data_IF_934649510047
#
_entry.id   IF_934649510047
#
_cell.length_a   1.000
_cell.length_b   1.000
_cell.length_c   1.000
_cell.angle_alpha   90.00
_cell.angle_beta   90.00
_cell.angle_gamma   90.00
#
_symmetry.space_group_name_H-M   'P 1'
#
loop_
_entity.id
_entity.type
_entity.pdbx_description
1 polymer ?
#
# COMPACT_ATOMS: atom_id res chain seq x y z
N UNK A 1 -37.64 -11.70 49.92
CA UNK A 1 -37.23 -12.65 49.05
C UNK A 1 -37.15 -11.82 48.01
N UNK A 2 -37.99 -11.12 47.11
CA UNK A 2 -38.75 -10.16 46.61
C UNK A 2 -37.61 -8.86 45.98
N UNK A 3 -37.27 -8.31 46.95
CA UNK A 3 -36.26 -7.48 47.29
C UNK A 3 -35.02 -7.33 46.60
N UNK A 4 -34.54 -8.56 46.95
CA UNK A 4 -33.01 -9.45 46.97
C UNK A 4 -33.01 -9.81 44.76
N UNK A 5 -34.30 -9.80 44.27
CA UNK A 5 -33.78 -9.89 42.69
C UNK A 5 -34.43 -8.88 42.39
N UNK A 6 -34.90 -7.96 42.93
CA UNK A 6 -34.81 -6.37 41.92
C UNK A 6 -33.23 -5.44 42.01
N UNK A 7 -32.33 -5.89 42.96
CA UNK A 7 -31.17 -5.29 43.12
C UNK A 7 -29.95 -6.27 42.32
N UNK A 8 -30.15 -7.86 42.31
CA UNK A 8 -29.49 -8.67 41.31
C UNK A 8 -29.81 -8.32 39.87
N UNK A 9 -30.98 -7.73 39.72
CA UNK A 9 -31.35 -7.51 37.96
C UNK A 9 -30.57 -6.52 37.60
N UNK A 10 -31.23 -5.12 38.75
CA UNK A 10 -30.47 -3.78 38.23
C UNK A 10 -28.82 -4.32 38.17
N UNK A 11 -28.24 -4.93 38.95
CA UNK A 11 -26.68 -4.61 38.87
C UNK A 11 -26.49 -5.73 37.71
N UNK A 12 -26.96 -6.77 37.12
CA UNK A 12 -27.06 -7.21 36.09
C UNK A 12 -26.72 -6.54 34.80
N UNK A 13 -27.83 -5.91 34.43
CA UNK A 13 -28.44 -5.04 33.53
C UNK A 13 -26.85 -3.78 33.57
N UNK A 14 -27.09 -3.38 34.21
CA UNK A 14 -25.43 -2.17 34.43
C UNK A 14 -24.45 -2.68 33.79
N UNK A 15 -23.69 -3.93 34.66
CA UNK A 15 -23.26 -4.59 34.50
C UNK A 15 -22.80 -4.79 32.84
N UNK A 16 -24.02 -5.47 32.21
CA UNK A 16 -23.96 -5.60 30.84
C UNK A 16 -23.85 -4.81 29.86
N UNK A 17 -24.29 -3.27 30.50
CA UNK A 17 -24.59 -2.46 29.49
C UNK A 17 -23.30 -1.83 29.35
N UNK A 18 -22.52 -1.80 30.50
CA UNK A 18 -21.21 -1.29 31.06
C UNK A 18 -20.07 -2.48 29.97
N UNK A 19 -19.90 -3.60 29.48
CA UNK A 19 -19.47 -4.44 29.32
C UNK A 19 -19.93 -4.74 27.83
N UNK A 20 -20.76 -4.63 27.57
CA UNK A 20 -21.46 -4.13 26.28
C UNK A 20 -20.93 -2.59 25.06
N UNK A 21 -20.99 -1.51 26.20
CA UNK A 21 -20.51 -0.16 25.84
C UNK A 21 -18.98 -0.06 25.43
N UNK A 22 -18.14 -1.15 26.40
CA UNK A 22 -16.82 -0.64 26.47
C UNK A 22 -16.26 -1.19 25.31
N UNK A 23 -16.99 -2.45 24.64
CA UNK A 23 -16.66 -3.25 23.41
C UNK A 23 -17.17 -2.03 22.09
N UNK A 24 -16.38 -1.16 22.54
CA UNK A 24 -16.48 0.13 21.06
C UNK A 24 -15.10 -0.93 20.34
N UNK A 25 -15.29 -1.67 19.52
CA UNK A 25 -14.85 -2.22 18.45
C UNK A 25 -13.82 -1.13 18.01
N UNK A 26 -12.86 -0.97 18.59
CA UNK A 26 -11.69 -0.02 17.78
C UNK A 26 -11.40 -0.33 16.57
N UNK A 27 -11.78 0.20 15.51
CA UNK A 27 -11.70 -0.16 14.12
C UNK A 27 -10.49 0.34 13.89
N UNK A 28 -9.94 -0.71 13.22
CA UNK A 28 -8.58 0.32 12.81
C UNK A 28 -7.89 1.53 12.61
N UNK A 29 -6.72 1.43 12.86
CA UNK A 29 -6.33 3.13 12.98
C UNK A 29 -5.46 2.80 10.97
N UNK A 30 -6.48 3.83 10.34
CA UNK A 30 -5.80 4.32 8.74
C UNK A 30 -4.78 5.40 8.55
N UNK A 31 -5.32 6.24 9.40
CA UNK A 31 -4.10 7.51 9.43
C UNK A 31 -3.07 7.32 9.32
N UNK A 32 -1.98 8.52 8.60
CA UNK A 32 -0.61 8.17 8.38
C UNK A 32 -0.22 7.78 6.94
N UNK A 33 0.56 7.32 6.34
CA UNK A 33 1.29 7.14 5.24
C UNK A 33 1.71 5.92 4.82
N UNK A 34 0.68 5.75 3.76
CA UNK A 34 1.00 4.22 3.40
C UNK A 34 1.44 4.14 1.92
N UNK A 35 2.13 3.22 1.24
CA UNK A 35 2.44 2.90 0.05
C UNK A 35 1.59 1.79 -0.30
N UNK A 36 0.84 2.04 -1.77
CA UNK A 36 0.09 0.80 -1.82
C UNK A 36 0.90 0.16 -3.29
N UNK A 37 0.80 -0.98 -3.26
CA UNK A 37 1.82 -1.43 -3.99
C UNK A 37 0.18 -2.77 -5.22
N UNK A 38 0.34 -2.45 -6.31
CA UNK A 38 -0.72 -3.48 -7.21
C UNK A 38 0.01 -4.33 -8.60
N UNK A 39 -0.70 -5.43 -8.67
CA UNK A 39 -0.05 -6.20 -9.55
C UNK A 39 -1.57 -6.78 -10.56
N UNK A 40 -0.92 -6.26 -11.40
CA UNK A 40 -2.26 -6.56 -12.45
C UNK A 40 -2.01 -7.83 -13.45
N UNK A 41 -3.49 -8.26 -12.55
CA UNK A 41 -3.67 -9.74 -13.29
C UNK A 41 -4.12 -9.72 -14.68
N UNK A 42 -5.24 -8.86 -14.83
CA UNK A 42 -6.04 -8.81 -16.06
C UNK A 42 -6.38 -7.57 -16.52
N UNK A 43 -6.35 -7.17 -17.64
CA UNK A 43 -6.63 -6.33 -18.04
C UNK A 43 -6.97 -6.54 -19.89
N UNK A 44 -7.35 -5.30 -20.44
CA UNK A 44 -7.96 -5.59 -21.80
C UNK A 44 -6.32 -5.51 -22.89
N UNK A 45 -5.48 -4.99 -22.75
CA UNK A 45 -4.10 -5.16 -23.43
C UNK A 45 -3.61 -5.83 -22.69
N UNK A 46 -2.65 -6.83 -23.06
CA UNK A 46 -1.86 -7.67 -22.50
C UNK A 46 -0.59 -7.15 -22.14
N UNK A 47 -0.31 -6.17 -22.48
CA UNK A 47 0.80 -4.66 -21.57
C UNK A 47 1.09 -4.59 -20.45
N UNK A 48 -0.37 -4.61 -20.19
CA UNK A 48 -1.07 -4.27 -18.66
C UNK A 48 -0.54 -5.26 -17.86
N UNK A 49 -1.00 -6.60 -17.96
CA UNK A 49 -0.87 -7.97 -17.69
C UNK A 49 0.35 -7.63 -16.55
N UNK A 50 0.90 -8.24 -15.48
CA UNK A 50 2.10 -8.49 -14.90
C UNK A 50 2.58 -7.26 -14.32
N UNK A 51 1.92 -6.23 -14.69
CA UNK A 51 2.03 -4.22 -14.35
C UNK A 51 2.31 -4.33 -13.30
N UNK A 52 3.30 -3.91 -12.07
CA UNK A 52 3.47 -3.31 -11.02
C UNK A 52 2.73 -2.08 -11.20
N UNK A 53 2.64 -1.28 -10.01
CA UNK A 53 1.96 -0.35 -10.17
C UNK A 53 2.52 0.31 -8.44
N UNK A 54 3.04 1.35 -7.62
CA UNK A 54 3.30 1.73 -6.64
C UNK A 54 2.63 3.04 -6.23
N UNK A 55 1.85 3.47 -5.66
CA UNK A 55 1.38 4.67 -5.26
C UNK A 55 1.70 5.03 -3.28
N UNK A 56 2.96 6.34 -3.20
CA UNK A 56 2.76 6.90 -2.11
C UNK A 56 1.42 7.77 -1.21
N UNK A 57 0.86 7.47 -0.39
CA UNK A 57 -0.24 8.58 -0.29
C UNK A 57 -0.46 8.56 1.40
N UNK A 58 -0.61 9.31 1.51
CA UNK A 58 -1.22 9.90 3.51
C UNK A 58 -2.65 10.09 3.35
N UNK A 59 -3.04 8.82 4.07
CA UNK A 59 -4.55 8.11 4.51
C UNK A 59 -4.34 9.26 5.55
N UNK A 60 -5.94 9.87 5.64
CA UNK A 60 -6.85 10.23 6.77
C UNK A 60 -8.15 9.76 6.98
N UNK A 61 -8.16 9.03 8.49
CA UNK A 61 -9.44 8.32 9.12
C UNK A 61 -9.65 9.05 10.32
N UNK A 62 -10.05 10.64 9.89
CA UNK A 62 -10.55 10.92 11.27
C UNK A 62 -12.22 10.65 11.26
N UNK A 63 -12.10 10.38 12.58
CA UNK A 63 -13.50 9.51 13.05
C UNK A 63 -14.78 10.58 13.12
N UNK A 64 -14.55 12.16 13.44
CA UNK A 64 -15.98 12.64 13.60
C UNK A 64 -15.95 12.98 11.34
N UNK A 65 -15.45 13.27 10.72
CA UNK A 65 -15.15 13.08 9.44
C UNK A 65 -15.16 11.96 8.70
N UNK A 66 -16.02 11.51 8.58
CA UNK A 66 -16.92 10.69 7.36
C UNK A 66 -16.97 11.11 6.09
N UNK A 67 -16.13 11.21 4.80
CA UNK A 67 -14.99 9.65 4.38
C UNK A 67 -13.74 9.55 4.80
N UNK A 68 -13.62 8.55 4.55
CA UNK A 68 -11.76 8.16 4.28
C UNK A 68 -11.44 9.39 3.70
N UNK A 69 -10.44 9.96 3.84
CA UNK A 69 -9.96 11.21 2.02
C UNK A 69 -8.52 11.24 2.65
N UNK A 70 -7.47 11.04 1.25
CA UNK A 70 -5.93 10.46 1.09
C UNK A 70 -5.76 11.27 -0.29
N UNK A 71 -4.19 11.58 -0.11
CA UNK A 71 -3.64 12.37 -0.96
C UNK A 71 -2.62 11.77 -1.05
N UNK A 72 -1.75 12.07 -2.71
CA UNK A 72 -0.55 10.89 -2.54
C UNK A 72 -0.02 11.20 -4.18
N UNK A 73 0.90 10.46 -4.47
CA UNK A 73 1.84 10.33 -5.81
C UNK A 73 1.75 8.82 -6.23
N UNK A 74 1.75 9.00 -7.55
CA UNK A 74 2.45 7.74 -8.37
C UNK A 74 4.11 7.91 -8.00
N UNK A 75 4.97 6.52 -7.70
CA UNK A 75 6.17 6.81 -7.01
C UNK A 75 6.73 5.40 -8.19
N UNK A 76 6.45 4.53 -8.41
CA UNK A 76 7.28 3.15 -9.08
C UNK A 76 5.94 2.97 -9.93
N UNK A 77 6.27 2.80 -11.36
CA UNK A 77 5.56 1.49 -12.29
C UNK A 77 6.79 0.89 -12.81
N UNK A 78 6.22 -0.52 -13.34
CA UNK A 78 7.10 -1.52 -13.75
C UNK A 78 8.38 -1.94 -12.70
N UNK A 79 7.88 -1.93 -11.41
CA UNK A 79 9.30 -1.69 -10.73
C UNK A 79 10.47 -0.74 -10.38
N UNK A 80 10.33 0.23 -11.17
CA UNK A 80 10.87 1.38 -11.71
C UNK A 80 10.38 2.78 -10.79
N UNK A 81 11.08 3.07 -10.18
CA UNK A 81 11.06 4.31 -9.41
C UNK A 81 11.20 5.54 -10.26
N UNK A 82 10.09 6.67 -10.56
CA UNK A 82 9.67 7.75 -10.82
C UNK A 82 10.20 8.93 -10.20
N UNK A 83 11.55 9.64 -10.96
CA UNK A 83 11.66 10.64 -10.27
C UNK A 83 11.24 11.83 -9.76
N UNK A 84 10.91 12.36 -8.95
CA UNK A 84 10.00 13.49 -8.38
C UNK A 84 9.26 13.79 -9.22
N UNK A 85 9.60 14.64 -10.49
CA UNK A 85 9.24 15.71 -11.95
C UNK A 85 8.01 14.82 -12.31
N UNK A 86 8.47 13.77 -12.52
CA UNK A 86 7.47 12.37 -13.51
C UNK A 86 6.74 12.32 -12.96
N UNK A 87 6.44 12.31 -11.46
CA UNK A 87 4.88 11.94 -10.13
C UNK A 87 3.71 12.50 -10.73
N UNK A 88 2.76 11.38 -10.61
CA UNK A 88 1.37 11.99 -10.98
C UNK A 88 0.59 12.01 -9.76
N UNK A 89 -0.07 13.05 -9.45
CA UNK A 89 -0.82 13.21 -8.07
C UNK A 89 -2.07 12.25 -8.39
N UNK A 90 -2.56 11.48 -7.27
CA UNK A 90 -3.96 10.33 -6.72
C UNK A 90 -4.17 11.24 -5.41
N UNK A 91 -5.62 10.88 -5.76
CA UNK A 91 -6.93 11.23 -4.57
C UNK A 91 -7.26 9.64 -4.31
N UNK A 92 -7.36 9.81 -2.86
CA UNK A 92 -8.90 8.64 -2.51
C UNK A 92 -10.19 9.28 -1.85
N UNK A 93 -11.04 8.39 -2.23
CA UNK A 93 -11.94 9.02 -0.87
C UNK A 93 -12.58 7.69 -1.02
N UNK A 94 -13.24 7.44 0.73
CA UNK A 94 -13.46 6.15 1.01
C UNK A 94 -14.37 5.96 2.10
N UNK A 95 -14.67 4.62 2.26
CA UNK A 95 -15.14 3.98 3.65
C UNK A 95 -14.46 3.17 4.57
N UNK A 96 -14.71 3.34 5.62
CA UNK A 96 -13.92 1.97 6.62
C UNK A 96 -14.86 1.45 7.75
N UNK A 97 -15.07 0.38 7.01
CA UNK A 97 -15.37 -0.74 8.09
C UNK A 97 -14.65 -1.26 9.45
N UNK A 98 -15.48 -2.24 9.95
CA UNK A 98 -14.50 -3.00 11.40
C UNK A 98 -13.00 -3.80 10.48
N UNK A 99 -13.42 -4.38 9.10
CA UNK A 99 -12.10 -5.01 8.89
C UNK A 99 -11.86 -4.86 7.27
N UNK A 100 -12.60 -3.79 7.20
CA UNK A 100 -12.28 -3.57 5.41
C UNK A 100 -12.47 -1.81 5.24
N UNK A 101 -11.43 -1.37 4.37
CA UNK A 101 -11.36 -0.42 3.64
C UNK A 101 -12.09 -0.57 1.84
N UNK A 102 -12.46 0.36 1.59
CA UNK A 102 -13.10 0.71 0.27
C UNK A 102 -12.44 2.01 0.11
N UNK A 103 -11.38 2.11 -0.42
CA UNK A 103 -11.21 3.45 -1.34
C UNK A 103 -11.31 3.57 -2.69
N UNK A 104 -12.00 4.62 -3.30
CA UNK A 104 -12.01 5.41 -4.57
C UNK A 104 -10.79 6.36 -5.06
N UNK A 105 -9.75 5.35 -5.93
CA UNK A 105 -8.88 6.31 -6.46
C UNK A 105 -9.23 7.21 -7.60
N UNK A 106 -8.99 8.68 -7.57
CA UNK A 106 -8.66 9.31 -9.26
C UNK A 106 -7.30 9.67 -9.45
N UNK A 107 -6.55 8.71 -10.23
CA UNK A 107 -5.18 9.63 -10.95
C UNK A 107 -5.37 9.91 -11.86
N UNK A 108 -4.79 11.43 -11.74
CA UNK A 108 -4.26 12.19 -12.97
C UNK A 108 -2.98 11.28 -13.81
N UNK A 109 -2.81 11.29 -15.08
CA UNK A 109 -1.63 10.45 -15.46
C UNK A 109 -1.91 11.90 -16.93
N UNK A 110 -0.45 11.35 -17.55
CA UNK A 110 0.06 12.46 -18.45
C UNK A 110 -0.64 12.20 -19.70
N UNK A 111 -1.38 11.29 -20.22
CA UNK A 111 -2.67 10.98 -20.98
C UNK A 111 -4.02 11.52 -21.08
N UNK A 112 -4.61 10.86 -19.98
CA UNK A 112 -5.61 10.43 -19.33
C UNK A 112 -5.70 10.38 -18.30
N UNK A 113 -7.13 11.28 -17.10
CA UNK A 113 -6.99 10.71 -15.73
C UNK A 113 -8.23 9.59 -15.99
N UNK A 114 -7.81 8.72 -14.67
CA UNK A 114 -8.52 7.52 -14.45
C UNK A 114 -9.34 7.42 -13.50
N UNK A 115 -9.88 6.33 -13.07
CA UNK A 115 -10.21 6.14 -12.12
C UNK A 115 -9.87 4.52 -11.44
N UNK A 116 -10.40 4.74 -9.84
CA UNK A 116 -9.99 3.26 -9.73
C UNK A 116 -10.33 2.76 -8.05
N UNK A 117 -11.08 1.85 -8.01
CA UNK A 117 -11.44 0.77 -7.06
C UNK A 117 -10.64 -0.21 -6.14
N UNK A 118 -10.72 0.30 -5.04
CA UNK A 118 -9.41 -0.76 -3.46
C UNK A 118 -10.25 -1.29 -3.08
N UNK A 119 -10.32 -2.62 -2.80
CA UNK A 119 -11.15 -3.19 -1.58
C UNK A 119 -10.01 -3.73 -0.78
N UNK A 120 -9.42 -3.45 0.15
CA UNK A 120 -8.58 -3.74 1.35
C UNK A 120 -9.01 -3.60 2.39
N UNK A 121 -8.39 -5.11 2.64
CA UNK A 121 -8.34 -5.68 4.58
C UNK A 121 -7.03 -5.66 5.45
N UNK A 122 -7.29 -5.74 6.52
CA UNK A 122 -6.25 -5.86 7.59
C UNK A 122 -5.61 -6.93 7.98
N UNK A 123 -4.21 -7.21 6.95
CA UNK A 123 -3.62 -8.74 7.28
C UNK A 123 -3.75 -8.90 8.14
N UNK A 124 -4.12 -9.98 8.77
CA UNK A 124 -4.05 -10.43 10.23
C UNK A 124 -2.41 -11.05 10.83
N UNK A 125 -1.52 -10.29 10.69
CA UNK A 125 -0.09 -10.40 11.07
C UNK A 125 0.14 -11.03 12.49
N UNK A 126 -0.01 -12.23 12.27
CA UNK A 126 0.55 -13.21 13.44
C UNK A 126 -0.90 -13.07 14.73
N UNK A 127 -1.09 -14.86 14.14
CA UNK A 127 -1.52 -15.58 15.53
C UNK A 127 -0.83 -15.73 16.73
N UNK A 128 -0.88 -14.58 17.70
CA UNK A 128 -0.53 -14.45 18.71
C UNK A 128 -0.74 -16.13 19.74
N UNK A 129 0.26 -16.85 20.56
CA UNK A 129 -0.07 -17.94 20.66
C UNK A 129 -1.60 -17.96 22.16
N UNK A 130 -1.66 -16.40 22.50
CA UNK A 130 -2.63 -16.07 23.47
C UNK A 130 -4.12 -16.49 23.04
N UNK A 131 -4.01 -16.81 21.58
CA UNK A 131 -5.73 -17.12 21.34
C UNK A 131 -7.10 -16.17 21.58
N UNK A 132 -6.92 -15.36 21.70
CA UNK A 132 -7.56 -13.72 21.54
C UNK A 132 -7.93 -13.77 19.80
N UNK A 133 -9.15 -13.02 19.66
CA UNK A 133 -9.76 -13.35 19.10
C UNK A 133 -9.22 -11.71 18.32
N UNK A 134 -8.56 -11.43 16.89
CA UNK A 134 -7.98 -10.41 16.57
C UNK A 134 -8.69 -8.91 16.22
N UNK A 135 -10.16 -9.14 17.13
CA UNK A 135 -10.44 -7.38 17.15
C UNK A 135 -9.72 -6.33 17.82
N UNK A 136 -8.80 -6.69 18.43
CA UNK A 136 -8.37 -5.42 18.71
C UNK A 136 -6.96 -4.63 18.24
N UNK A 137 -6.66 -5.17 17.06
CA UNK A 137 -5.25 -4.40 16.40
C UNK A 137 -5.49 -3.34 15.95
N UNK A 138 -5.27 -1.96 16.95
CA UNK A 138 -5.66 -1.17 16.49
C UNK A 138 -4.82 -0.25 15.41
N UNK A 139 -3.31 -0.98 15.69
CA UNK A 139 -2.08 -0.39 14.60
C UNK A 139 -1.84 -1.83 13.18
N UNK A 140 -2.76 -1.31 12.58
CA UNK A 140 -2.74 -2.12 11.29
C UNK A 140 -1.54 -1.72 10.61
N UNK A 141 -0.54 -2.72 9.86
CA UNK A 141 0.75 -1.90 9.58
C UNK A 141 0.81 -2.66 7.23
N UNK A 142 -0.07 -3.52 7.24
CA UNK A 142 -0.21 -4.45 5.96
C UNK A 142 -2.01 -4.53 5.68
N UNK A 143 -2.57 -3.72 5.18
CA UNK A 143 -3.78 -4.14 4.20
C UNK A 143 -3.21 -4.86 2.73
N UNK A 144 -4.23 -5.95 2.47
CA UNK A 144 -4.31 -6.40 1.51
C UNK A 144 -5.57 -6.61 0.68
N UNK A 145 -5.71 -6.77 -0.56
CA UNK A 145 -7.36 -7.13 -1.12
C UNK A 145 -6.95 -6.96 -2.66
N UNK A 146 -7.84 -6.16 -3.62
CA UNK A 146 -8.34 -6.37 -5.19
C UNK A 146 -8.19 -4.95 -5.28
N UNK A 147 -7.80 -4.75 -6.16
CA UNK A 147 -8.01 -3.40 -7.20
C UNK A 147 -8.49 -3.66 -8.32
N UNK A 148 -9.68 -2.72 -9.00
CA UNK A 148 -9.88 -2.05 -10.48
C UNK A 148 -9.64 -1.00 -11.04
N UNK A 149 -9.22 -0.83 -11.82
CA UNK A 149 -8.96 0.26 -12.54
C UNK A 149 -9.77 0.48 -13.84
N UNK A 150 -10.45 1.76 -14.29
CA UNK A 150 -10.82 1.95 -15.30
C UNK A 150 -9.85 2.40 -16.58
N UNK A 151 -8.80 2.59 -15.99
CA UNK A 151 -7.65 2.46 -16.96
C UNK A 151 -7.47 1.17 -18.06
N UNK A 152 -7.19 0.74 -19.09
CA UNK A 152 -6.91 -0.96 -19.28
C UNK A 152 -8.21 -1.48 -19.11
N UNK A 153 -9.29 -1.33 -18.20
CA UNK A 153 -10.11 -2.36 -17.53
C UNK A 153 -8.69 -3.27 -16.44
N UNK A 154 -7.72 -2.57 -15.86
CA UNK A 154 -7.25 -3.15 -15.25
C UNK A 154 -7.82 -4.00 -13.70
N UNK A 155 -7.21 -5.63 -13.65
CA UNK A 155 -7.54 -5.82 -11.79
C UNK A 155 -6.80 -7.26 -11.64
N UNK A 156 -6.67 -6.83 -10.38
CA UNK A 156 -5.83 -7.52 -9.61
C UNK A 156 -5.27 -7.86 -7.95
N UNK A 157 -4.55 -8.03 -7.55
CA UNK A 157 -4.04 -7.99 -6.31
C UNK A 157 -3.54 -5.99 -5.86
N UNK A 158 -4.10 -5.45 -4.58
CA UNK A 158 -3.37 -4.84 -4.03
C UNK A 158 -2.89 -5.31 -2.42
N UNK A 159 -1.66 -4.49 -2.53
CA UNK A 159 -1.28 -4.20 -0.97
C UNK A 159 -0.76 -2.93 -0.69
N UNK A 160 -1.30 -2.68 0.93
CA UNK A 160 -0.94 -1.45 1.12
C UNK A 160 -0.71 -2.12 2.61
N UNK A 161 1.24 -1.21 2.68
CA UNK A 161 2.10 -1.06 3.72
C UNK A 161 2.19 0.33 4.02
N UNK A 162 2.18 -0.08 5.25
CA UNK A 162 2.60 1.18 6.14
C UNK A 162 3.73 2.17 6.01
N UNK A 163 4.04 3.26 6.06
CA UNK A 163 5.54 4.17 5.99
C UNK A 163 5.53 4.77 7.18
N UNK A 164 6.56 4.49 8.02
CA UNK A 164 7.25 5.18 9.49
C UNK A 164 8.40 5.54 9.01
N UNK A 165 8.65 6.69 8.92
CA UNK A 165 9.60 8.23 8.67
C UNK A 165 9.80 7.68 7.25
N UNK A 166 8.83 7.47 6.55
CA UNK A 166 9.13 7.57 5.18
C UNK A 166 9.85 5.75 4.51
N UNK A 167 9.74 5.01 4.94
CA UNK A 167 10.13 3.60 5.44
C UNK A 167 9.10 2.29 5.60
N UNK A 168 8.83 1.67 4.43
CA UNK A 168 7.87 0.62 4.46
C UNK A 168 8.80 -0.55 6.11
N UNK A 169 7.34 -0.86 6.90
CA UNK A 169 7.31 -1.76 7.44
C UNK A 169 7.85 -3.35 7.20
N UNK A 170 8.54 -3.78 7.70
CA UNK A 170 8.73 -5.14 7.77
C UNK A 170 7.40 -6.20 7.40
N UNK A 171 7.09 -6.04 6.14
CA UNK A 171 6.29 -7.61 5.67
C UNK A 171 6.37 -8.46 4.78
N UNK A 172 5.73 -9.18 4.40
CA UNK A 172 6.76 -10.51 3.37
C UNK A 172 6.55 -9.56 2.02
N UNK A 173 7.68 -9.81 1.13
CA UNK A 173 8.21 -9.52 -0.53
C UNK A 173 6.40 -9.86 -1.04
N UNK A 174 5.87 -8.26 -1.86
CA UNK A 174 4.93 -8.25 -2.45
C UNK A 174 4.96 -9.02 -4.05
N UNK A 175 4.55 -10.05 -4.02
CA UNK A 175 4.76 -10.77 -5.42
C UNK A 175 3.82 -10.32 -6.71
N UNK A 176 4.31 -9.89 -7.34
CA UNK A 176 3.27 -9.75 -8.67
C UNK A 176 4.57 -10.22 -9.82
N UNK A 177 3.94 -11.78 -10.14
CA UNK A 177 4.14 -12.79 -11.14
C UNK A 177 3.33 -11.87 -12.49
N UNK A 178 4.96 -11.35 -13.46
CA UNK A 178 3.97 -11.11 -14.53
C UNK A 178 5.07 -10.30 -15.38
N UNK A 179 4.85 -10.37 -17.23
CA UNK A 179 5.55 -10.27 -18.31
C UNK A 179 6.56 -8.39 -17.95
N UNK A 180 5.88 -7.77 -17.39
CA UNK A 180 6.49 -6.77 -17.25
C UNK A 180 7.98 -6.61 -16.28
N UNK A 181 8.09 -7.87 -15.34
CA UNK A 181 9.31 -8.36 -14.68
C UNK A 181 10.65 -8.50 -15.61
N UNK A 182 10.33 -8.58 -16.88
CA UNK A 182 11.94 -8.60 -17.50
C UNK A 182 12.07 -6.76 -17.79
N UNK A 183 13.40 -6.87 -16.63
CA UNK A 183 14.37 -5.74 -16.74
C UNK A 183 15.42 -6.39 -16.40
N UNK A 184 16.16 -6.94 -16.73
CA UNK A 184 17.82 -7.71 -16.91
C UNK A 184 18.46 -6.33 -15.53
N UNK A 185 18.97 -7.31 -14.50
CA UNK A 185 19.81 -6.13 -13.56
C UNK A 185 20.85 -5.37 -14.34
N UNK A 186 20.82 -4.29 -13.87
CA UNK A 186 21.91 -2.85 -14.12
C UNK A 186 23.20 -3.89 -14.23
N UNK A 187 22.98 -3.85 -15.92
CA UNK A 187 25.01 -4.56 -16.43
C UNK A 187 25.42 -3.23 -15.23
N UNK A 188 27.11 -3.79 -14.48
CA UNK A 188 27.57 -3.01 -14.36
C UNK A 188 28.24 -2.37 -15.20
N UNK A 189 28.53 -0.92 -14.69
CA UNK A 189 29.45 0.00 -15.76
C UNK A 189 30.58 -0.87 -15.89
N UNK A 190 31.07 -1.28 -17.07
CA UNK A 190 32.02 -1.38 -17.49
C UNK A 190 33.14 -0.68 -17.31
N UNK A 191 33.99 -0.42 -16.46
CA UNK A 191 35.02 0.35 -15.86
C UNK A 191 35.63 0.48 -17.53
N UNK A 192 35.45 1.40 -18.05
CA UNK A 192 36.34 2.06 -19.41
C UNK A 192 38.19 1.94 -18.99
N UNK A 193 38.64 1.24 -19.74
CA UNK A 193 40.60 1.18 -19.85
C UNK A 193 40.55 2.48 -20.00
N UNK A 194 41.56 2.81 -18.77
CA UNK A 194 42.76 3.70 -18.84
C UNK A 194 43.31 4.14 -19.95
N UNK A 195 43.14 5.07 -20.90
CA UNK A 195 43.91 5.62 -21.84
C UNK A 195 44.99 6.17 -21.47
N UNK A 196 46.37 5.58 -20.69
CA UNK A 196 47.24 6.28 -20.41
C UNK A 196 47.80 7.43 -21.93
N UNK A 197 47.86 8.44 -21.93
CA UNK A 197 48.57 9.26 -23.01
C UNK A 197 50.10 9.63 -22.78
N UNK A 198 51.08 8.56 -22.64
CA UNK A 198 52.50 8.88 -23.03
C UNK A 198 52.89 7.45 -23.16
N UNK A 199 53.08 7.66 -24.60
CA UNK A 199 54.74 7.41 -25.40
C UNK A 199 54.91 8.14 -26.42
N UNK A 200 55.92 9.01 -25.81
CA UNK A 200 56.96 9.70 -26.49
C UNK A 200 57.34 8.98 -27.88
N UNK A 201 57.64 8.93 -28.77
CA UNK A 201 57.60 8.00 -30.36
C UNK A 201 58.95 9.32 -30.23
N UNK A 202 60.27 8.73 -30.23
CA UNK A 202 61.89 9.54 -30.31
C UNK A 202 61.51 8.98 -32.20
N UNK A 203 62.24 10.40 -32.74
CA UNK A 203 62.99 11.02 -33.89
C UNK A 203 63.96 9.48 -34.98
N UNK A 204 63.30 9.47 -35.98
CA UNK A 204 64.20 9.03 -36.86
C UNK A 204 65.59 9.75 -37.34
N UNK A 205 66.86 9.66 -37.21
CA UNK A 205 68.05 10.13 -37.52
C UNK A 205 68.23 9.63 -38.71
N UNK A 206 69.04 9.88 -39.67
CA UNK A 206 69.30 9.19 -41.10
C UNK A 206 70.13 7.90 -40.64
N UNK A 207 69.91 7.45 -42.09
CA UNK A 207 71.05 6.98 -43.42
C UNK A 207 70.63 6.24 -44.34
#
# INVERSE_FOLDING_TARGET
>A
MLEFIKYASVAFTATTAVVTGWMQYEKFRLDGEWQIDTCTETADLSTYQGLHLAWRVFLSDDPLAAPVVGNGEKVEEAFQLIAPRGRFPVSFVGTKEINRVSLTGRFEGARRASTGRFELAPTLTRRTWSGYLPFYQRNVNVLEGTFALTAGNARGTARAVRLIEGKPVAAEPFACEGVATQIPPAVEEASEPDQDPDTVEAVPDEN
#
